data_IF_837148257202
#
_entry.id   IF_837148257202
#
_cell.length_a   1.000
_cell.length_b   1.000
_cell.length_c   1.000
_cell.angle_alpha   90.00
_cell.angle_beta   90.00
_cell.angle_gamma   90.00
#
_symmetry.space_group_name_H-M   'P 1'
#
loop_
_entity.id
_entity.type
_entity.pdbx_description
1 polymer ?
#
# COMPACT_ATOMS: atom_id res chain seq x y z
N UNK A 1 -16.28 -3.00 -32.30
CA UNK A 1 -16.17 -1.65 -31.49
C UNK A 1 -17.54 -2.65 -30.02
N UNK A 2 -16.93 -3.21 -29.06
CA UNK A 2 -17.50 -3.33 -28.06
C UNK A 2 -19.25 -2.69 -28.01
N UNK A 3 -20.39 -3.26 -28.01
CA UNK A 3 -21.63 -2.98 -27.95
C UNK A 3 -21.84 -1.25 -26.43
N UNK A 4 -22.12 -0.24 -26.84
CA UNK A 4 -22.40 0.57 -25.31
C UNK A 4 -22.66 -0.13 -24.07
N UNK A 5 -23.59 -1.08 -24.02
CA UNK A 5 -24.34 -1.18 -22.76
C UNK A 5 -22.78 -2.07 -22.02
N UNK A 6 -21.96 -2.81 -22.51
CA UNK A 6 -20.83 -3.13 -22.68
C UNK A 6 -19.59 -2.58 -22.18
N UNK A 7 -19.48 -1.31 -22.63
CA UNK A 7 -18.56 -0.46 -22.42
C UNK A 7 -19.46 0.45 -21.09
N UNK A 8 -20.40 1.00 -20.72
CA UNK A 8 -20.85 1.31 -19.70
C UNK A 8 -20.94 0.33 -18.72
N UNK A 9 -21.17 -0.77 -19.06
CA UNK A 9 -20.84 -2.17 -17.56
C UNK A 9 -19.38 -2.22 -17.22
N UNK A 10 -18.87 -2.12 -18.27
CA UNK A 10 -17.28 -1.79 -17.69
C UNK A 10 -16.51 -0.85 -17.18
N UNK A 11 -17.48 0.27 -17.73
CA UNK A 11 -17.22 2.02 -16.62
C UNK A 11 -16.87 1.74 -15.48
N UNK A 12 -18.64 1.11 -15.18
CA UNK A 12 -19.60 1.20 -14.35
C UNK A 12 -18.55 0.35 -13.03
N UNK A 13 -18.12 -0.77 -12.96
CA UNK A 13 -17.62 -1.78 -12.78
C UNK A 13 -15.92 -1.62 -12.67
N UNK A 14 -15.57 -0.29 -12.95
CA UNK A 14 -14.00 0.14 -13.08
C UNK A 14 -14.42 1.19 -12.20
N UNK A 15 -14.88 1.82 -12.03
CA UNK A 15 -14.99 3.43 -11.38
C UNK A 15 -15.87 3.51 -9.82
N UNK A 16 -16.75 2.64 -9.97
CA UNK A 16 -18.12 2.42 -8.71
C UNK A 16 -17.21 1.07 -7.57
N UNK A 17 -16.01 1.80 -7.22
CA UNK A 17 -14.89 1.17 -6.38
C UNK A 17 -14.89 1.72 -5.03
N UNK A 18 -14.55 0.98 -3.81
CA UNK A 18 -13.80 2.02 -3.12
C UNK A 18 -12.41 2.15 -3.45
N UNK A 19 -12.37 3.79 -2.41
CA UNK A 19 -11.16 4.53 -3.54
C UNK A 19 -10.38 4.87 -2.15
N UNK A 20 -8.95 5.30 -2.28
CA UNK A 20 -7.24 5.10 -1.35
C UNK A 20 -6.85 6.38 -1.63
N UNK A 21 -6.80 7.72 -1.25
CA UNK A 21 -5.66 8.87 -1.43
C UNK A 21 -4.58 8.15 -1.02
N UNK A 22 -3.74 7.73 -1.27
CA UNK A 22 -2.08 7.71 -0.39
C UNK A 22 -1.18 8.46 -0.67
N UNK A 23 -0.85 9.29 0.55
CA UNK A 23 0.22 10.13 0.41
C UNK A 23 1.50 9.60 0.48
N UNK A 24 2.47 10.02 -0.03
CA UNK A 24 3.77 9.65 -0.70
C UNK A 24 4.69 10.65 -0.19
N UNK A 25 5.93 9.84 0.42
CA UNK A 25 6.73 10.49 1.02
C UNK A 25 8.60 9.97 -0.18
N UNK A 26 9.31 11.35 -0.55
CA UNK A 26 10.08 10.71 -1.34
C UNK A 26 11.20 9.58 -0.97
N UNK A 27 11.88 9.24 -1.14
CA UNK A 27 12.30 8.04 -0.71
C UNK A 27 13.82 8.43 -0.73
N UNK A 28 13.90 8.36 1.04
CA UNK A 28 15.69 8.78 1.41
C UNK A 28 16.58 7.76 1.90
N UNK A 29 16.23 6.34 1.32
CA UNK A 29 16.90 5.43 1.26
C UNK A 29 15.78 4.62 2.95
N UNK A 30 15.05 4.65 3.14
CA UNK A 30 13.78 4.45 3.95
C UNK A 30 13.10 2.95 3.76
N UNK A 31 13.25 1.56 4.53
CA UNK A 31 13.02 0.15 4.31
C UNK A 31 11.54 0.57 3.86
N UNK A 32 10.53 0.24 3.05
CA UNK A 32 9.22 0.46 3.38
C UNK A 32 8.70 -0.31 1.76
N UNK A 33 6.78 0.35 1.86
CA UNK A 33 6.40 -0.34 0.62
C UNK A 33 6.18 1.28 -0.41
N UNK A 34 6.31 0.98 -1.77
CA UNK A 34 6.28 1.58 -2.49
C UNK A 34 4.92 1.75 -4.11
N UNK A 35 4.80 3.04 -4.21
CA UNK A 35 3.93 3.09 -5.11
C UNK A 35 4.26 2.36 -6.78
N UNK A 36 3.04 1.36 -7.09
CA UNK A 36 4.01 0.37 -8.48
C UNK A 36 2.67 0.39 -9.05
N UNK A 37 3.01 -0.37 -10.05
CA UNK A 37 1.63 -0.48 -11.20
C UNK A 37 1.68 -2.21 -10.93
N UNK A 38 0.95 -2.78 -10.96
CA UNK A 38 0.75 -4.23 -11.07
C UNK A 38 -0.25 -4.69 -11.68
N UNK A 39 -0.07 -5.74 -12.46
CA UNK A 39 -0.79 -6.54 -13.40
C UNK A 39 -1.37 -7.47 -13.02
N UNK A 40 -2.60 -7.60 -12.56
CA UNK A 40 -3.24 -8.82 -12.11
C UNK A 40 -3.36 -10.10 -13.50
N UNK A 41 -3.50 -11.39 -12.77
CA UNK A 41 -4.04 -12.62 -13.94
C UNK A 41 -4.72 -12.03 -14.67
N UNK A 42 -5.81 -11.83 -14.83
CA UNK A 42 -6.41 -11.12 -16.17
C UNK A 42 -6.08 -10.02 -16.46
N UNK A 43 -5.16 -9.48 -16.61
CA UNK A 43 -3.90 -8.71 -17.95
C UNK A 43 -4.49 -6.97 -16.93
N UNK A 44 -5.03 -7.10 -16.02
CA UNK A 44 -5.45 -5.57 -15.80
C UNK A 44 -4.25 -5.26 -15.24
N UNK A 45 -4.18 -4.07 -15.10
CA UNK A 45 -3.01 -2.90 -14.41
C UNK A 45 -3.48 -2.48 -13.54
N UNK A 46 -3.08 -2.01 -12.34
CA UNK A 46 -3.85 -1.48 -11.48
C UNK A 46 -2.76 -0.64 -10.33
N UNK A 47 -2.91 0.23 -9.60
CA UNK A 47 -1.96 1.06 -8.97
C UNK A 47 -1.74 1.02 -7.55
N UNK A 48 -1.06 0.02 -6.74
CA UNK A 48 -0.93 -0.12 -5.89
C UNK A 48 0.42 -0.40 -4.79
N UNK A 49 0.37 -0.41 -3.43
CA UNK A 49 1.52 -0.08 -2.80
C UNK A 49 1.98 -1.60 -2.88
N UNK A 50 3.31 -1.78 -3.27
CA UNK A 50 4.03 -3.01 -3.11
C UNK A 50 4.90 -3.75 -2.29
N UNK A 51 5.26 -4.13 -1.33
CA UNK A 51 6.27 -4.64 -0.59
C UNK A 51 7.46 -5.17 -1.17
N UNK A 52 8.45 -5.10 -0.25
CA UNK A 52 9.46 -6.06 -0.72
C UNK A 52 9.07 -8.00 -0.80
N UNK A 53 8.16 -7.87 0.12
CA UNK A 53 8.08 -9.20 0.28
C UNK A 53 7.04 -10.17 -0.86
N UNK A 54 6.39 -8.74 -1.63
CA UNK A 54 5.79 -9.30 -2.75
C UNK A 54 6.73 -8.91 -4.07
N UNK A 55 8.15 -8.89 -3.63
CA UNK A 55 8.72 -8.81 -5.10
C UNK A 55 9.49 -10.33 -5.14
N UNK A 56 9.22 -10.70 -6.52
CA UNK A 56 10.27 -11.88 -6.82
C UNK A 56 11.62 -11.27 -6.78
N UNK A 57 12.71 -11.95 -5.67
CA UNK A 57 14.06 -11.45 -6.22
C UNK A 57 14.18 -11.99 -7.20
N UNK A 58 14.32 -12.99 -7.59
CA UNK A 58 15.14 -13.99 -8.87
C UNK A 58 14.58 -13.50 -9.67
N UNK A 59 13.69 -12.20 -9.89
CA UNK A 59 12.85 -11.26 -11.47
C UNK A 59 14.02 -10.63 -11.30
N UNK A 60 14.87 -10.20 -12.10
CA UNK A 60 15.79 -9.37 -12.46
C UNK A 60 15.29 -7.92 -13.06
N UNK A 61 13.91 -8.39 -13.67
CA UNK A 61 13.04 -7.38 -14.11
C UNK A 61 12.51 -6.25 -12.99
N UNK A 62 11.66 -7.31 -12.13
CA UNK A 62 10.91 -6.77 -10.81
C UNK A 62 11.85 -6.01 -9.77
N UNK A 63 12.70 -6.91 -9.98
CA UNK A 63 14.52 -6.30 -8.51
C UNK A 63 14.58 -4.95 -9.19
N UNK A 64 14.94 -4.39 -10.47
CA UNK A 64 15.31 -3.74 -11.43
C UNK A 64 13.81 -2.44 -11.17
N UNK A 65 12.74 -2.52 -11.73
CA UNK A 65 11.98 -1.69 -11.22
C UNK A 65 11.64 -1.40 -9.59
N UNK A 66 12.17 -2.10 -8.78
CA UNK A 66 11.97 -2.15 -7.15
C UNK A 66 12.72 -1.05 -6.78
N UNK A 67 14.02 -1.22 -7.66
CA UNK A 67 15.16 -0.12 -6.91
C UNK A 67 14.73 1.33 -7.65
N UNK A 68 14.02 1.28 -8.73
CA UNK A 68 13.68 2.80 -9.37
C UNK A 68 12.60 3.46 -8.43
N UNK A 69 12.00 3.13 -7.59
CA UNK A 69 11.10 3.81 -6.64
C UNK A 69 11.93 4.83 -5.94
N UNK A 70 11.05 6.35 -6.53
CA UNK A 70 11.75 7.61 -6.21
C UNK A 70 10.94 7.81 -4.82
N UNK A 71 9.80 7.18 -4.39
CA UNK A 71 8.79 7.44 -3.22
C UNK A 71 8.74 6.18 -2.18
N UNK A 72 7.79 6.43 -1.29
CA UNK A 72 7.19 5.17 -0.21
C UNK A 72 6.29 5.74 0.31
N UNK A 73 5.16 4.76 0.87
CA UNK A 73 4.46 5.02 1.56
C UNK A 73 4.65 5.04 2.80
N UNK A 74 3.75 6.74 3.68
CA UNK A 74 4.33 6.60 5.20
C UNK A 74 2.64 5.86 6.27
N UNK A 75 2.40 5.38 5.28
CA UNK A 75 0.50 4.84 5.84
C UNK A 75 -0.47 5.75 5.85
N UNK A 76 0.09 6.73 5.36
CA UNK A 76 -0.93 7.73 5.45
C UNK A 76 -2.19 7.83 4.21
N UNK A 77 -3.00 7.53 4.95
CA UNK A 77 -4.54 6.84 4.02
C UNK A 77 -5.79 7.95 4.01
N UNK A 78 -6.50 7.96 3.31
CA UNK A 78 -7.63 8.62 3.28
C UNK A 78 -8.63 7.83 2.24
N UNK A 79 -9.72 7.00 3.47
CA UNK A 79 -10.24 5.95 2.85
C UNK A 79 -11.86 6.34 2.33
N UNK A 80 -12.09 6.83 0.84
CA UNK A 80 -13.67 6.65 0.20
C UNK A 80 -14.24 4.92 0.39
N UNK A 81 -15.16 4.71 1.48
CA UNK A 81 -15.85 3.42 1.55
C UNK A 81 -16.93 3.61 1.05
N UNK A 82 -18.02 4.46 0.51
CA UNK A 82 -19.26 4.30 0.19
C UNK A 82 -19.55 4.60 -1.46
N UNK A 83 -20.19 3.98 -2.05
CA UNK A 83 -20.73 4.69 -3.32
C UNK A 83 -21.08 5.80 -3.63
N UNK A 84 -21.56 6.04 -4.87
CA UNK A 84 -22.19 7.61 -5.06
C UNK A 84 -23.61 7.89 -4.73
N UNK A 85 -24.12 6.69 -4.34
CA UNK A 85 -25.50 7.24 -3.72
C UNK A 85 -25.35 7.29 -2.19
N UNK A 86 -23.94 7.07 -1.60
CA UNK A 86 -23.57 7.49 -0.15
C UNK A 86 -24.03 5.52 0.64
N UNK A 87 -24.31 4.61 -0.46
CA UNK A 87 -24.44 3.31 0.10
C UNK A 87 -22.94 2.81 0.62
N UNK A 88 -22.41 1.85 1.89
CA UNK A 88 -21.25 1.33 2.34
C UNK A 88 -21.22 0.28 0.58
N UNK A 89 -19.70 -0.14 0.89
CA UNK A 89 -19.39 -0.81 0.01
C UNK A 89 -18.99 -2.18 0.37
N UNK A 90 -19.51 -3.57 -0.07
CA UNK A 90 -18.70 -4.45 1.22
C UNK A 90 -17.04 -4.69 0.77
N UNK A 91 -16.30 -4.37 1.48
CA UNK A 91 -14.68 -3.90 0.83
C UNK A 91 -14.27 -5.51 0.54
N UNK A 92 -14.60 -6.59 1.14
CA UNK A 92 -14.17 -8.20 1.15
C UNK A 92 -14.65 -7.83 -0.44
N UNK A 93 -15.09 -7.47 -1.49
CA UNK A 93 -15.36 -7.78 -2.46
C UNK A 93 -14.12 -7.22 -3.11
N UNK A 94 -13.36 -6.56 -2.57
CA UNK A 94 -12.28 -5.85 -3.35
C UNK A 94 -11.19 -5.61 -2.94
N UNK A 95 -10.55 -7.08 -1.75
CA UNK A 95 -9.69 -7.76 -1.45
C UNK A 95 -8.94 -8.93 -2.46
N UNK A 96 -7.75 -8.67 -2.46
CA UNK A 96 -7.58 -9.90 -3.51
C UNK A 96 -6.82 -11.23 -2.25
N UNK A 97 -7.97 -12.09 -2.25
CA UNK A 97 -7.64 -13.57 -1.34
C UNK A 97 -6.10 -14.14 -1.53
N UNK A 98 -5.52 -13.84 -3.08
CA UNK A 98 -4.62 -14.88 -3.19
C UNK A 98 -3.29 -14.01 -2.65
N UNK A 99 -3.58 -13.02 -2.67
CA UNK A 99 -2.34 -12.19 -2.04
C UNK A 99 -1.84 -12.30 -0.31
N UNK A 100 -1.67 -13.84 -0.53
CA UNK A 100 -1.25 -13.82 0.95
C UNK A 100 0.12 -14.59 0.95
N UNK A 101 1.40 -13.65 2.07
CA UNK A 101 2.69 -14.28 2.05
C UNK A 101 3.13 -14.89 3.18
N UNK A 102 4.07 -16.00 2.66
CA UNK A 102 4.72 -16.59 3.77
C UNK A 102 5.78 -15.82 4.83
N UNK A 103 5.71 -15.84 5.61
CA UNK A 103 6.88 -15.10 6.53
C UNK A 103 7.46 -15.87 7.08
N UNK A 104 8.74 -15.82 7.58
CA UNK A 104 9.12 -16.77 8.14
C UNK A 104 10.00 -15.97 9.93
N UNK A 105 9.17 -16.40 10.87
CA UNK A 105 9.79 -15.96 12.16
C UNK A 105 10.16 -16.96 12.95
N UNK A 106 11.10 -16.54 14.21
CA UNK A 106 11.22 -17.09 14.77
C UNK A 106 10.72 -16.94 16.25
N UNK A 107 10.25 -17.68 17.37
CA UNK A 107 10.06 -17.86 18.68
C UNK A 107 11.24 -18.50 19.50
N UNK A 108 12.36 -17.88 20.25
CA UNK A 108 12.81 -18.52 20.86
C UNK A 108 14.08 -19.22 19.67
N UNK A 109 14.44 -20.50 19.94
CA UNK A 109 15.20 -21.20 19.21
C UNK A 109 14.35 -21.69 17.79
N UNK A 110 13.15 -21.99 18.11
CA UNK A 110 12.31 -22.17 16.78
C UNK A 110 12.26 -21.59 15.60
N UNK A 111 12.77 -22.11 14.33
CA UNK A 111 11.54 -21.38 12.95
C UNK A 111 10.63 -22.13 12.93
N UNK A 112 9.57 -20.90 12.55
CA UNK A 112 8.01 -20.54 12.37
C UNK A 112 7.44 -20.49 11.00
N UNK A 113 7.27 -21.24 10.00
CA UNK A 113 6.49 -20.32 9.12
C UNK A 113 5.32 -20.04 9.37
N UNK A 114 4.60 -18.50 9.11
CA UNK A 114 3.54 -17.81 9.24
C UNK A 114 2.90 -17.69 7.83
N UNK A 115 1.49 -17.98 7.56
CA UNK A 115 0.83 -17.47 6.28
C UNK A 115 0.24 -15.92 6.88
N UNK A 116 0.69 -15.05 6.08
CA UNK A 116 0.14 -13.79 6.70
C UNK A 116 -1.08 -13.70 5.44
N UNK A 117 -2.47 -13.72 5.91
CA UNK A 117 -3.42 -13.05 5.23
C UNK A 117 -3.48 -12.07 4.44
N UNK A 118 -3.80 -11.01 3.75
CA UNK A 118 -4.01 -10.12 2.62
C UNK A 118 -3.51 -9.36 3.62
N UNK A 119 -2.43 -8.72 3.65
CA UNK A 119 -2.33 -6.99 4.54
C UNK A 119 -3.21 -6.29 4.08
N UNK A 120 -3.48 -5.06 4.50
CA UNK A 120 -4.33 -3.62 4.37
C UNK A 120 -4.05 -3.29 3.49
N UNK A 121 -3.16 -2.65 3.03
CA UNK A 121 -3.10 -2.05 1.84
C UNK A 121 -2.51 -2.98 0.42
N UNK A 122 -1.66 -4.20 0.54
CA UNK A 122 -1.09 -4.92 -0.28
C UNK A 122 -1.99 -5.90 -0.82
N UNK A 123 -2.96 -6.46 -0.09
CA UNK A 123 -4.28 -7.49 -0.98
C UNK A 123 -5.39 -6.98 -0.20
N UNK A 124 -6.02 -6.68 0.57
CA UNK A 124 -6.98 -6.15 1.22
C UNK A 124 -7.53 -4.91 0.79
N UNK A 125 -6.96 -4.37 0.01
CA UNK A 125 -6.85 -2.92 -1.37
C UNK A 125 -6.48 -3.63 -2.18
N UNK A 126 -6.46 -4.72 -3.12
CA UNK A 126 -5.83 -4.58 -3.99
C UNK A 126 -6.64 -4.03 -5.18
N UNK A 127 -8.18 -4.50 -5.20
CA UNK A 127 -8.78 -3.86 -6.40
C UNK A 127 -9.78 -2.76 -6.07
N UNK A 128 -8.94 -1.43 -5.11
CA UNK A 128 -9.56 -0.69 -4.66
C UNK A 128 -8.76 0.71 -5.88
N UNK A 129 -9.62 1.82 -6.16
CA UNK A 129 -9.31 2.83 -6.64
C UNK A 129 -7.96 4.10 -6.26
N UNK A 130 -6.78 3.63 -6.12
CA UNK A 130 -5.93 4.18 -5.81
C UNK A 130 -5.08 5.58 -6.86
N UNK A 131 -5.15 6.47 -5.42
CA UNK A 131 -4.55 7.55 -6.20
C UNK A 131 -2.83 7.65 -4.93
N UNK A 132 -2.54 8.46 -6.12
CA UNK A 132 -0.80 8.81 -4.67
C UNK A 132 -0.62 10.38 -5.13
N UNK A 133 -0.44 10.86 -3.97
CA UNK A 133 -0.22 12.16 -3.89
C UNK A 133 1.07 12.55 -2.78
N UNK A 134 2.13 12.92 -3.51
CA UNK A 134 3.13 13.61 -2.67
C UNK A 134 3.10 14.60 -1.39
N UNK A 135 3.40 14.35 -0.46
CA UNK A 135 3.22 14.56 0.87
C UNK A 135 4.34 15.33 1.34
N UNK A 136 4.65 16.34 2.32
CA UNK A 136 5.27 17.22 2.64
C UNK A 136 6.21 15.80 3.88
N UNK A 137 7.49 15.42 3.76
CA UNK A 137 7.97 14.25 4.36
C UNK A 137 7.89 14.32 6.05
N UNK A 138 7.50 15.99 6.45
CA UNK A 138 7.40 16.24 7.69
C UNK A 138 6.09 15.25 8.20
N UNK A 139 5.04 15.49 7.38
CA UNK A 139 3.98 14.70 7.38
C UNK A 139 4.02 12.89 8.38
N UNK A 140 5.41 13.04 8.01
CA UNK A 140 5.71 11.10 8.39
C UNK A 140 7.31 11.41 9.51
N UNK A 141 6.48 10.89 10.76
CA UNK A 141 8.10 11.04 11.73
C UNK A 141 7.83 9.50 11.93
N UNK A 142 8.27 7.87 11.32
CA UNK A 142 8.23 6.77 11.73
C UNK A 142 9.13 6.68 13.06
N UNK A 143 8.95 5.51 13.72
CA UNK A 143 9.35 4.87 14.96
C UNK A 143 9.31 2.86 14.10
N UNK A 144 10.81 3.20 13.82
CA UNK A 144 10.92 1.52 13.75
C UNK A 144 12.01 1.04 14.88
N UNK A 145 12.69 1.76 15.68
CA UNK A 145 13.14 1.19 16.62
C UNK A 145 13.08 2.07 17.73
N UNK A 146 14.17 1.35 18.98
CA UNK A 146 13.90 2.47 19.96
C UNK A 146 14.39 3.78 19.75
N UNK A 147 15.24 3.60 19.06
CA UNK A 147 16.83 4.55 18.94
C UNK A 147 15.63 5.96 18.13
N UNK A 148 14.76 5.41 17.41
CA UNK A 148 14.42 6.70 16.89
C UNK A 148 13.49 7.34 17.30
N UNK A 149 13.05 7.24 18.41
CA UNK A 149 12.84 8.20 19.47
C UNK A 149 13.61 9.27 19.96
N UNK A 150 14.94 8.67 19.82
CA UNK A 150 16.05 10.37 20.35
C UNK A 150 16.21 11.24 19.16
N UNK A 151 15.45 10.86 17.87
CA UNK A 151 15.27 12.34 16.72
C UNK A 151 14.69 12.95 17.04
N UNK A 152 14.96 14.78 16.78
CA UNK A 152 14.58 15.73 17.73
C UNK A 152 12.91 15.97 17.32
N UNK A 153 12.35 15.34 16.26
CA UNK A 153 10.90 15.52 16.15
C UNK A 153 10.01 14.51 17.60
N UNK A 154 10.60 13.36 18.15
CA UNK A 154 10.31 12.98 18.97
C UNK A 154 10.18 12.88 20.39
N UNK A 155 11.44 14.22 20.37
CA UNK A 155 11.94 14.70 22.08
C UNK A 155 10.54 15.79 22.27
N UNK A 156 10.75 15.72 23.61
CA UNK A 156 9.99 16.65 23.98
C UNK A 156 10.74 18.44 23.61
N UNK A 157 9.49 19.40 23.17
CA UNK A 157 10.19 20.48 22.85
C UNK A 157 10.83 21.29 24.13
N UNK A 158 11.66 21.80 23.86
CA UNK A 158 12.21 22.56 25.14
C UNK A 158 12.04 23.11 26.65
N UNK A 159 11.53 22.99 27.32
CA UNK A 159 10.79 23.33 28.34
C UNK A 159 10.43 24.68 28.54
N UNK A 160 9.17 24.68 28.54
CA UNK A 160 8.55 26.21 28.72
C UNK A 160 9.39 26.86 29.70
N UNK A 161 10.23 27.53 29.66
CA UNK A 161 10.24 28.30 31.02
C UNK A 161 9.23 29.26 31.68
N UNK A 162 8.90 28.76 32.49
CA UNK A 162 7.48 29.72 33.12
C UNK A 162 7.97 30.62 33.88
#
# INVERSE_FOLDING_TARGET
TAPLDHRRALAIDRLDRPVRVCGVVRNTGEPGGGPFWVTGENGTSTKQIVESAQVDDQSVDQVGIFGTATHFNPVDLVCGVRDWQGNPFDLHRYADPSAVFISEKSNGTQRVQALELPGLWNGGMAHWLSLFVEVPPETFTPVKTVTDLLRPDHQPGPARQN
#
